data_IF_979273945511
#
_entry.id   IF_979273945511
#
_cell.length_a   1.000
_cell.length_b   1.000
_cell.length_c   1.000
_cell.angle_alpha   90.00
_cell.angle_beta   90.00
_cell.angle_gamma   90.00
#
_symmetry.space_group_name_H-M   'P 1'
#
loop_
_entity.id
_entity.type
_entity.pdbx_description
1 polymer ?
#
# COMPACT_ATOMS: atom_id res chain seq x y z
N UNK A 1 -18.25 25.32 -13.68
CA UNK A 1 -17.48 23.77 -12.81
C UNK A 1 -17.05 22.78 -13.27
N UNK A 2 -15.84 23.07 -13.94
CA UNK A 2 -14.34 21.89 -14.55
C UNK A 2 -13.24 22.05 -13.42
N UNK A 3 -12.97 22.96 -12.69
CA UNK A 3 -11.98 23.05 -11.98
C UNK A 3 -11.64 21.83 -10.66
N UNK A 4 -12.40 21.72 -10.17
CA UNK A 4 -12.84 21.05 -9.10
C UNK A 4 -12.18 19.26 -8.95
N UNK A 5 -12.49 18.51 -10.66
CA UNK A 5 -11.93 17.58 -11.30
C UNK A 5 -10.41 17.36 -11.34
N UNK A 6 -9.53 18.21 -11.67
CA UNK A 6 -8.11 18.15 -11.33
C UNK A 6 -7.66 17.79 -10.62
N UNK A 7 -8.11 18.31 -8.84
CA UNK A 7 -7.49 18.10 -7.74
C UNK A 7 -7.70 16.34 -7.41
N UNK A 8 -8.81 16.27 -7.53
CA UNK A 8 -9.23 14.95 -7.28
C UNK A 8 -8.24 13.51 -7.16
N UNK A 9 -8.19 13.82 -8.53
CA UNK A 9 -7.53 12.66 -8.60
C UNK A 9 -5.43 12.78 -7.66
N UNK A 10 -5.21 13.92 -8.25
CA UNK A 10 -3.98 14.10 -7.10
C UNK A 10 -3.76 13.75 -5.42
N UNK A 11 -5.55 14.26 -5.14
CA UNK A 11 -5.77 14.06 -3.86
C UNK A 11 -5.66 12.65 -3.71
N UNK A 12 -6.66 11.94 -4.29
CA UNK A 12 -6.32 10.36 -4.57
C UNK A 12 -5.10 9.69 -4.64
N UNK A 13 -4.04 10.05 -5.62
CA UNK A 13 -3.15 9.89 -5.55
C UNK A 13 -2.00 9.82 -4.42
N UNK A 14 -2.15 11.11 -3.91
CA UNK A 14 -1.43 11.63 -2.54
C UNK A 14 -1.83 10.48 -1.53
N UNK A 15 -3.20 10.37 -1.08
CA UNK A 15 -3.63 9.39 -0.15
C UNK A 15 -3.29 7.68 -0.19
N UNK A 16 -3.02 7.63 -1.57
CA UNK A 16 -2.72 6.19 -1.65
C UNK A 16 -1.33 5.97 -1.29
N UNK A 17 -0.35 7.00 -1.94
CA UNK A 17 0.82 7.25 -1.56
C UNK A 17 1.19 7.34 0.00
N UNK A 18 0.59 8.01 0.70
CA UNK A 18 0.72 8.11 2.39
C UNK A 18 -0.05 6.58 2.92
N UNK A 19 -0.90 5.88 2.35
CA UNK A 19 -1.36 4.90 3.09
C UNK A 19 -0.02 3.69 2.69
N UNK A 20 0.81 3.63 1.47
CA UNK A 20 1.76 2.68 1.57
C UNK A 20 3.02 3.55 2.18
N UNK A 21 3.21 4.36 2.14
CA UNK A 21 4.66 5.07 3.37
C UNK A 21 3.44 4.87 4.76
N UNK A 22 2.81 4.86 4.84
CA UNK A 22 2.34 4.53 6.49
C UNK A 22 2.55 2.96 6.58
N UNK A 23 2.14 2.19 5.67
CA UNK A 23 2.34 0.57 5.66
C UNK A 23 4.13 0.12 6.01
N UNK A 24 4.78 1.04 5.30
CA UNK A 24 6.09 0.58 5.67
C UNK A 24 6.82 0.39 7.10
N UNK A 25 6.07 1.29 7.68
CA UNK A 25 6.06 1.51 9.14
C UNK A 25 5.44 0.32 10.04
N UNK A 26 4.55 0.19 9.49
CA UNK A 26 3.36 -1.68 10.28
C UNK A 26 4.39 -2.90 9.70
N UNK A 27 5.15 -2.80 8.22
CA UNK A 27 5.49 -3.89 8.37
C UNK A 27 6.32 -4.86 9.81
N UNK A 28 6.00 -6.11 9.77
CA UNK A 28 7.19 -6.68 10.45
C UNK A 28 8.40 -6.49 10.63
N UNK A 29 9.12 -6.30 11.57
CA UNK A 29 10.46 -5.66 11.57
C UNK A 29 10.90 -4.34 10.72
N UNK A 30 10.10 -3.61 10.63
CA UNK A 30 9.98 -2.06 10.29
C UNK A 30 10.56 -1.46 10.76
N UNK A 31 11.05 -0.27 10.63
CA UNK A 31 11.65 1.08 11.41
C UNK A 31 10.63 1.08 13.32
N UNK A 32 9.57 1.25 12.64
CA UNK A 32 8.53 1.37 14.40
C UNK A 32 8.07 0.02 15.02
N UNK A 33 7.94 -0.86 14.13
CA UNK A 33 7.60 -2.02 14.59
C UNK A 33 8.72 -2.71 15.62
N UNK A 34 8.11 -2.99 17.07
CA UNK A 34 8.67 -3.31 17.98
C UNK A 34 8.24 -4.55 18.38
N UNK A 35 7.20 -5.42 18.19
CA UNK A 35 6.60 -6.54 18.08
C UNK A 35 7.47 -7.83 17.72
N UNK A 36 7.96 -8.74 18.43
CA UNK A 36 8.69 -9.84 18.66
C UNK A 36 7.90 -11.16 17.33
N UNK A 37 7.90 -11.18 16.21
CA UNK A 37 7.58 -12.28 15.54
C UNK A 37 8.20 -13.56 15.58
N UNK A 38 9.08 -14.00 16.04
CA UNK A 38 10.50 -14.66 16.06
C UNK A 38 9.50 -16.81 16.39
N UNK A 39 8.06 -16.37 16.66
CA UNK A 39 7.43 -17.21 17.37
C UNK A 39 6.61 -18.09 15.54
N UNK A 40 6.82 -17.36 14.25
CA UNK A 40 5.94 -17.57 13.66
C UNK A 40 7.61 -18.03 13.05
N UNK A 41 6.62 -18.95 11.88
CA UNK A 41 7.81 -19.67 10.94
C UNK A 41 8.34 -18.12 10.24
N UNK A 42 9.64 -18.34 9.92
CA UNK A 42 10.20 -17.56 8.70
C UNK A 42 9.43 -17.58 7.51
N UNK A 43 8.75 -18.35 6.88
CA UNK A 43 8.15 -19.08 5.49
C UNK A 43 7.04 -17.87 5.78
N UNK A 44 5.90 -18.44 6.96
CA UNK A 44 4.83 -17.11 6.97
C UNK A 44 5.03 -15.74 7.07
N UNK A 45 6.22 -15.47 7.64
CA UNK A 45 6.55 -14.46 7.72
C UNK A 45 7.30 -13.20 6.37
N UNK A 46 7.99 -14.22 5.69
CA UNK A 46 8.19 -13.83 4.46
C UNK A 46 7.18 -13.50 3.55
N UNK A 47 6.07 -14.44 3.45
CA UNK A 47 4.94 -14.73 2.75
C UNK A 47 3.87 -13.44 2.91
N UNK A 48 4.01 -13.33 4.30
CA UNK A 48 3.55 -11.76 4.82
C UNK A 48 3.87 -10.37 4.04
N UNK A 49 5.35 -10.63 4.18
CA UNK A 49 6.00 -9.20 4.04
C UNK A 49 6.07 -8.89 2.32
N UNK A 50 6.23 -10.44 1.73
CA UNK A 50 5.95 -9.77 0.59
C UNK A 50 4.13 -9.39 -0.10
N UNK A 51 3.51 -9.94 0.64
CA UNK A 51 2.00 -9.23 0.53
C UNK A 51 2.21 -7.84 0.98
N UNK A 52 3.02 -7.36 1.95
CA UNK A 52 2.70 -6.22 2.40
C UNK A 52 3.56 -5.17 1.24
N UNK A 53 4.92 -5.41 1.14
CA UNK A 53 5.59 -4.99 0.18
C UNK A 53 5.13 -4.77 -1.04
N UNK A 54 4.52 -5.74 -1.50
CA UNK A 54 3.87 -5.91 -2.95
C UNK A 54 2.56 -4.65 -3.01
N UNK A 55 1.34 -4.74 -1.88
CA UNK A 55 0.38 -3.88 -1.77
C UNK A 55 0.92 -2.18 -1.39
N UNK A 56 2.48 -2.38 -0.85
CA UNK A 56 2.89 -0.80 -0.97
C UNK A 56 3.28 -0.50 -2.01
N UNK A 57 4.46 -1.24 -2.82
CA UNK A 57 4.60 -1.19 -3.79
C UNK A 57 4.10 -0.70 -5.17
N UNK A 58 3.08 -1.44 -5.22
CA UNK A 58 2.02 -1.54 -6.43
C UNK A 58 0.95 -0.05 -5.99
N UNK A 59 0.98 0.43 -4.61
CA UNK A 59 -0.05 1.36 -4.44
C UNK A 59 1.05 2.79 -4.94
N UNK A 60 2.14 2.74 -5.07
CA UNK A 60 3.16 3.81 -5.88
C UNK A 60 2.64 3.85 -7.55
N UNK A 61 2.70 2.77 -7.87
CA UNK A 61 2.36 2.22 -9.40
C UNK A 61 0.80 2.95 -9.80
N UNK A 62 -0.11 2.57 -9.20
CA UNK A 62 -1.64 3.18 -9.00
C UNK A 62 -1.52 4.58 -9.02
N UNK A 63 -0.89 5.03 -7.52
CA UNK A 63 -0.86 6.46 -7.44
C UNK A 63 -0.34 7.50 -9.03
N UNK A 64 0.81 6.89 -8.96
CA UNK A 64 0.99 7.65 -10.62
C UNK A 64 0.05 7.16 -11.65
N UNK A 65 -0.70 6.41 -11.83
CA UNK A 65 -1.71 5.80 -12.92
C UNK A 65 -2.48 6.97 -12.68
N UNK A 66 -3.72 7.35 -11.56
CA UNK A 66 -4.34 8.00 -11.49
C UNK A 66 -3.61 9.28 -11.11
N UNK A 67 -2.63 9.74 -11.23
CA UNK A 67 -1.94 10.74 -11.39
C UNK A 67 -1.60 11.53 -12.97
N UNK A 68 -2.04 10.23 -13.62
CA UNK A 68 -1.75 10.75 -15.26
C UNK A 68 -3.14 10.43 -15.49
N UNK A 69 -4.29 9.73 -14.36
CA UNK A 69 -5.58 10.06 -15.14
C UNK A 69 -5.75 8.54 -16.35
N UNK A 70 -5.54 7.85 -16.12
CA UNK A 70 -5.46 6.61 -16.82
C UNK A 70 -6.63 5.98 -16.52
N UNK A 71 -7.19 5.27 -17.30
CA UNK A 71 -8.20 4.44 -17.62
C UNK A 71 -8.76 3.11 -16.35
N UNK A 72 -9.41 2.95 -15.74
CA UNK A 72 -9.55 2.02 -14.41
C UNK A 72 -8.93 2.23 -13.07
N UNK A 73 -7.60 4.23 -13.44
CA UNK A 73 -7.38 4.23 -12.06
C UNK A 73 -7.57 4.39 -10.86
N UNK A 74 -9.38 5.17 -10.73
CA UNK A 74 -10.13 4.99 -9.61
C UNK A 74 -11.06 3.97 -8.87
N UNK A 75 -11.37 3.21 -10.17
CA UNK A 75 -11.57 1.75 -9.45
C UNK A 75 -10.45 0.62 -8.98
N UNK A 76 -9.18 0.91 -9.51
CA UNK A 76 -7.80 0.10 -9.42
C UNK A 76 -7.74 1.17 -7.78
N UNK A 77 -7.66 2.51 -7.56
CA UNK A 77 -7.55 2.70 -6.07
C UNK A 77 -8.47 2.62 -5.40
N UNK A 78 -10.06 2.56 -5.31
CA UNK A 78 -10.58 1.81 -4.64
C UNK A 78 -10.20 0.63 -4.12
N UNK A 79 -9.82 -0.40 -5.37
CA UNK A 79 -9.38 -2.11 -5.07
C UNK A 79 -8.32 -1.99 -3.55
N UNK A 80 -7.71 -1.26 -4.27
CA UNK A 80 -6.27 -0.81 -3.41
C UNK A 80 -6.37 -0.39 -1.82
N UNK A 81 -7.49 0.53 -1.61
CA UNK A 81 -7.83 1.41 -0.36
C UNK A 81 -8.84 -0.04 0.30
N UNK A 82 -9.48 -0.82 -0.26
CA UNK A 82 -10.16 -1.56 0.14
C UNK A 82 -9.20 -2.91 0.97
N UNK A 83 -8.18 -3.01 0.25
CA UNK A 83 -6.57 -4.16 0.98
C UNK A 83 -6.45 -3.20 2.20
N UNK A 84 -6.49 -2.24 2.05
CA UNK A 84 -5.60 -1.67 3.10
C UNK A 84 -6.32 -2.03 4.61
N UNK A 85 -7.71 -1.30 4.21
CA UNK A 85 -8.96 -1.24 5.08
C UNK A 85 -8.81 -2.98 5.70
N UNK A 86 -8.94 -3.81 5.19
CA UNK A 86 -8.71 -5.39 5.67
C UNK A 86 -7.07 -5.32 6.29
N UNK A 87 -6.19 -4.66 5.72
CA UNK A 87 -5.17 -5.14 6.27
C UNK A 87 -4.77 -4.57 7.25
N UNK A 88 -5.41 -3.36 7.97
CA UNK A 88 -5.03 -2.87 9.50
C UNK A 88 -7.05 -2.88 10.37
N UNK A 89 -8.10 -3.26 9.76
CA UNK A 89 -8.31 -4.00 10.25
C UNK A 89 -8.34 -5.63 11.04
N UNK A 90 -7.99 -6.43 10.07
CA UNK A 90 -7.78 -7.59 10.38
C UNK A 90 -6.30 -7.37 11.65
N UNK A 91 -5.40 -6.50 11.47
CA UNK A 91 -4.12 -6.49 12.22
C UNK A 91 -4.70 -5.46 14.08
N UNK A 92 -5.48 -4.51 13.50
CA UNK A 92 -5.85 -3.74 14.68
C UNK A 92 -7.70 -4.63 15.65
N UNK A 93 -8.03 -6.05 15.23
CA UNK A 93 -8.65 -7.33 15.75
C UNK A 93 -7.68 -8.04 15.91
N UNK A 94 -6.54 -7.55 16.19
CA UNK A 94 -5.53 -9.43 16.50
C UNK A 94 -5.93 -10.57 15.22
N UNK A 95 -6.26 -10.57 14.28
CA UNK A 95 -6.51 -11.84 13.73
C UNK A 95 -4.56 -12.38 12.79
N UNK A 96 -4.42 -10.82 12.58
CA UNK A 96 -2.85 -11.57 11.98
C UNK A 96 -2.34 -10.39 11.68
N UNK A 97 -0.42 -10.84 11.91
CA UNK A 97 0.10 -11.62 12.35
C UNK A 97 -0.17 -11.01 14.50
N UNK A 98 -0.10 -11.94 14.88
CA UNK A 98 -0.29 -11.51 16.30
C UNK A 98 0.67 -11.61 17.37
N UNK A 99 1.41 -10.98 17.99
CA UNK A 99 2.50 -10.54 19.01
C UNK A 99 2.03 -10.92 20.98
N UNK A 100 3.14 -11.98 21.03
CA UNK A 100 3.01 -11.45 22.86
C UNK A 100 3.42 -10.64 23.38
N UNK A 101 4.05 -9.69 22.44
CA UNK A 101 4.24 -8.00 22.85
C UNK A 101 3.01 -7.28 22.31
N UNK A 102 2.82 -6.69 22.65
CA UNK A 102 1.28 -5.49 22.70
C UNK A 102 1.94 -4.45 21.71
N UNK A 103 1.20 -4.26 21.00
CA UNK A 103 1.40 -2.50 19.98
C UNK A 103 1.80 -1.82 20.70
N UNK A 104 2.57 -1.20 20.55
CA UNK A 104 3.09 0.65 21.14
C UNK A 104 1.57 1.63 20.58
N UNK A 105 1.72 2.29 21.73
CA UNK A 105 0.48 3.22 21.33
C UNK A 105 1.05 4.04 19.90
N UNK A 106 2.54 4.59 19.88
CA UNK A 106 2.47 4.74 17.99
C UNK A 106 1.80 3.85 17.44
N UNK A 107 2.21 2.61 17.15
CA UNK A 107 1.90 2.14 16.07
C UNK A 107 -0.18 1.86 16.09
N UNK A 108 -0.66 2.32 17.36
CA UNK A 108 -2.17 2.11 17.14
C UNK A 108 -2.51 3.10 16.81
N UNK A 109 -1.99 4.42 16.84
CA UNK A 109 -2.42 5.48 16.19
C UNK A 109 -2.24 5.81 14.45
N UNK A 110 -1.03 5.33 14.49
CA UNK A 110 -0.48 5.65 13.11
C UNK A 110 -1.68 4.07 12.21
N UNK A 111 -2.08 3.19 12.58
CA UNK A 111 -2.53 1.83 11.61
C UNK A 111 -4.64 2.91 12.03
N UNK A 112 -5.11 3.23 12.84
CA UNK A 112 -5.92 3.78 13.49
C UNK A 112 -6.10 5.04 12.41
N UNK A 113 -5.43 5.87 12.10
CA UNK A 113 -5.50 6.91 11.24
C UNK A 113 -4.87 6.60 10.13
N UNK A 114 -4.15 5.16 9.06
CA UNK A 114 -4.88 4.82 7.87
C UNK A 114 -5.56 4.27 7.64
N UNK A 115 -6.66 4.00 8.55
CA UNK A 115 -7.62 2.84 8.65
C UNK A 115 -8.75 4.10 8.11
N UNK A 116 -8.84 5.37 8.73
CA UNK A 116 -9.37 6.66 8.55
C UNK A 116 -9.17 7.06 7.19
N UNK A 117 -7.95 7.08 6.71
CA UNK A 117 -7.51 7.67 5.07
C UNK A 117 -8.08 6.51 4.16
N UNK A 118 -8.10 4.78 4.56
CA UNK A 118 -8.45 3.84 3.87
C UNK A 118 -9.80 4.36 3.26
N UNK A 119 -10.85 4.49 4.32
CA UNK A 119 -12.05 4.68 4.32
C UNK A 119 -12.04 6.04 3.48
N UNK A 120 -11.75 7.17 3.82
CA UNK A 120 -11.60 8.51 3.34
C UNK A 120 -11.75 8.15 1.52
N UNK A 121 -10.12 7.20 1.22
CA UNK A 121 -9.67 7.24 0.14
C UNK A 121 -10.98 6.53 -1.12
N UNK A 122 -11.56 4.96 -0.28
CA UNK A 122 -12.38 4.50 -1.13
C UNK A 122 -13.64 5.12 -0.90
N UNK A 123 -14.46 5.89 -0.53
CA UNK A 123 -15.45 6.99 -0.04
C UNK A 123 -15.71 7.81 -1.21
N UNK A 124 -14.30 8.79 -1.70
CA UNK A 124 -13.64 9.06 -2.76
C UNK A 124 -13.61 8.48 -3.91
N UNK A 125 -13.24 7.53 -4.17
CA UNK A 125 -13.30 6.64 -4.87
C UNK A 125 -14.56 6.27 -5.74
N UNK A 126 -15.25 5.91 -4.32
CA UNK A 126 -16.95 5.65 -5.16
C UNK A 126 -17.40 6.94 -5.52
N UNK A 127 -17.39 8.22 -5.12
CA UNK A 127 -17.96 9.43 -5.14
C UNK A 127 -17.97 9.48 -6.47
N UNK A 128 -16.53 9.99 -7.03
CA UNK A 128 -16.01 10.06 -8.46
C UNK A 128 -15.53 9.20 -9.29
N UNK A 129 -16.24 7.71 -9.45
CA UNK A 129 -15.82 6.76 -10.29
C UNK A 129 -16.44 7.02 -11.56
N UNK A 130 -17.42 8.19 -11.32
CA UNK A 130 -18.15 8.57 -12.95
C UNK A 130 -17.50 9.36 -13.57
N UNK A 131 -16.43 10.16 -13.18
CA UNK A 131 -15.45 10.83 -14.26
C UNK A 131 -14.70 10.06 -14.98
N UNK A 132 -14.74 9.06 -14.98
CA UNK A 132 -13.34 8.38 -15.51
C UNK A 132 -14.54 7.60 -17.12
N UNK A 133 -15.67 7.29 -17.46
CA UNK A 133 -16.51 7.23 -18.47
C UNK A 133 -16.01 8.05 -19.67
N UNK A 134 -15.19 8.72 -19.49
CA UNK A 134 -14.82 9.85 -20.89
C UNK A 134 -13.45 9.73 -21.44
N UNK A 135 -12.71 9.31 -20.66
CA UNK A 135 -11.40 8.98 -21.47
C UNK A 135 -10.90 7.99 -21.69
N UNK A 136 -11.64 7.15 -23.45
CA UNK A 136 -11.03 6.11 -23.96
C UNK A 136 -9.92 6.53 -24.35
N UNK A 137 -8.59 6.48 -23.76
CA UNK A 137 -7.29 6.11 -24.27
C UNK A 137 -6.62 5.07 -24.21
N UNK A 138 -6.63 3.85 -24.84
CA UNK A 138 -5.84 2.66 -25.08
C UNK A 138 -4.81 2.77 -24.08
N UNK A 139 -4.22 2.58 -23.29
CA UNK A 139 -3.32 2.24 -22.45
C UNK A 139 -2.30 1.12 -23.45
N UNK A 140 -1.68 1.85 -24.42
CA UNK A 140 0.33 0.91 -24.87
C UNK A 140 1.24 1.00 -24.01
N UNK A 141 1.31 -0.02 -23.33
CA UNK A 141 2.62 -0.26 -22.58
C UNK A 141 3.67 -0.44 -23.23
N UNK A 142 4.43 0.59 -23.81
CA UNK A 142 5.85 0.38 -24.84
C UNK A 142 7.13 0.33 -23.40
N UNK A 143 7.18 -1.31 -23.53
CA UNK A 143 8.76 -1.57 -22.78
C UNK A 143 9.65 -0.93 -23.50
N UNK A 144 10.18 -0.57 -22.95
CA UNK A 144 11.66 0.01 -23.41
C UNK A 144 12.69 -0.34 -22.56
N UNK A 145 14.04 -0.85 -22.59
CA UNK A 145 15.14 -1.13 -22.04
C UNK A 145 15.36 -0.23 -20.81
N UNK A 146 15.24 0.70 -21.01
CA UNK A 146 15.41 1.60 -19.47
C UNK A 146 14.27 0.85 -18.51
N UNK A 147 12.99 0.89 -18.64
CA UNK A 147 11.81 0.31 -17.90
C UNK A 147 12.24 -0.93 -17.54
N UNK A 148 12.37 -2.07 -18.01
CA UNK A 148 12.95 -3.18 -18.09
C UNK A 148 13.85 -3.45 -16.86
N UNK A 149 15.29 -2.21 -16.84
CA UNK A 149 16.10 -2.25 -15.65
C UNK A 149 15.62 -1.98 -14.54
N UNK A 150 14.95 -0.52 -14.41
CA UNK A 150 14.00 -0.11 -13.77
C UNK A 150 13.01 -1.21 -12.59
N UNK A 151 12.58 -1.77 -13.62
CA UNK A 151 11.61 -3.12 -12.99
C UNK A 151 12.25 -3.97 -12.31
N UNK A 152 13.53 -4.06 -12.45
CA UNK A 152 14.92 -5.56 -12.32
C UNK A 152 15.94 -4.46 -10.63
N UNK A 153 15.43 -3.42 -10.88
CA UNK A 153 16.27 -2.50 -9.66
C UNK A 153 15.04 -2.19 -8.68
N UNK A 154 13.67 -2.21 -8.91
CA UNK A 154 12.20 -2.22 -8.30
C UNK A 154 12.69 -3.78 -7.28
N UNK A 155 12.34 -4.34 -8.32
CA UNK A 155 12.58 -6.02 -7.72
C UNK A 155 13.47 -6.19 -6.96
N UNK A 156 14.49 -6.10 -6.74
CA UNK A 156 15.36 -6.25 -6.29
C UNK A 156 15.15 -6.00 -4.83
N UNK A 157 14.99 -4.29 -4.92
CA UNK A 157 14.76 -3.66 -3.86
C UNK A 157 13.52 -4.07 -2.59
N UNK A 158 12.91 -4.50 -3.70
CA UNK A 158 11.50 -5.46 -2.68
C UNK A 158 12.19 -6.28 -1.92
N UNK A 159 12.90 -7.69 -2.86
CA UNK A 159 13.47 -8.35 -1.80
C UNK A 159 14.08 -7.65 -1.17
N UNK A 160 14.79 -7.02 -1.06
CA UNK A 160 15.60 -6.81 -0.33
C UNK A 160 15.28 -6.27 0.94
N UNK A 161 14.09 -5.26 0.73
CA UNK A 161 12.88 -5.32 2.01
C UNK A 161 12.66 -6.21 2.43
N UNK A 162 11.98 -6.99 2.03
CA UNK A 162 11.36 -8.50 2.62
C UNK A 162 12.47 -9.41 3.43
N UNK A 163 13.58 -9.50 2.78
CA UNK A 163 14.34 -9.88 3.63
C UNK A 163 14.88 -9.44 5.14
N UNK A 164 14.91 -8.31 4.73
CA UNK A 164 15.29 -7.28 5.71
C UNK A 164 14.28 -7.26 6.69
N UNK A 165 13.17 -7.04 6.63
CA UNK A 165 11.72 -6.63 7.45
C UNK A 165 11.59 -8.29 8.28
N UNK A 166 11.68 -9.58 7.33
CA UNK A 166 11.66 -10.91 7.85
C UNK A 166 12.62 -11.06 9.15
N UNK A 167 14.17 -10.73 8.85
CA UNK A 167 14.97 -10.98 9.68
C UNK A 167 14.81 -10.09 11.15
N UNK A 168 15.15 -8.74 10.55
CA UNK A 168 14.35 -7.68 12.05
C UNK A 168 13.22 -8.49 12.93
N UNK A 169 12.41 -8.49 12.25
CA UNK A 169 10.95 -9.11 13.02
C UNK A 169 11.47 -10.25 13.61
N UNK A 170 12.68 -11.06 13.60
CA UNK A 170 12.85 -12.60 14.23
C UNK A 170 14.04 -12.68 15.27
N UNK A 171 14.47 -10.95 15.40
CA UNK A 171 15.72 -10.89 16.19
C UNK A 171 17.19 -11.05 15.39
N UNK A 172 17.13 -11.73 13.92
CA UNK A 172 18.55 -11.98 13.04
C UNK A 172 19.02 -10.76 12.53
#
# INVERSE_FOLDING_TARGET
MLSHNHNIHYIIAFLLATLSVLLTILVPGGPIETRDFSHYSETVLTLFNIFLTTLGLLSFVVAFLIAKKKKYSIVLSAFFALLYIFVYLLDLFKIFPTSSVEMSSTLFFIETISTVIAFILIGLCIKYNNIETKNNENISVKFSFYKIILLLIVLLFAIGIVIFATKSAMGQ
#
